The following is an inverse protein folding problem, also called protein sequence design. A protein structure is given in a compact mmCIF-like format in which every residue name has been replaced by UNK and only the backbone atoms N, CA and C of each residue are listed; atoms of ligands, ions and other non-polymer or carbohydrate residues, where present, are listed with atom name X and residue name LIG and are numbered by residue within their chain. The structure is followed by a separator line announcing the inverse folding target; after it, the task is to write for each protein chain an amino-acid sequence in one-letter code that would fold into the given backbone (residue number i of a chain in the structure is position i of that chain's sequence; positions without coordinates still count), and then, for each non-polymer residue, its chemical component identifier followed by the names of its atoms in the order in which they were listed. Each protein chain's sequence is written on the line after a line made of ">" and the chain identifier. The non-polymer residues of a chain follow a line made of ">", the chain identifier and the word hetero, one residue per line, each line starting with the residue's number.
data_IF_281584396186
#
_entry.id   IF_281584396186
#
_cell.length_a   1.000
_cell.length_b   1.000
_cell.length_c   1.000
_cell.angle_alpha   90.00
_cell.angle_beta   90.00
_cell.angle_gamma   90.00
#
_symmetry.space_group_name_H-M   'P 1'
#
loop_
_entity.id
_entity.type
_entity.pdbx_description
1 polymer ?
#
# COMPACT_ATOMS: atom_id res chain seq x y z
N UNK A 1 38.13 31.44 2.05
CA UNK A 1 37.12 29.80 2.35
C UNK A 1 35.96 29.71 1.47
N UNK A 2 35.27 30.25 1.74
CA UNK A 2 33.36 30.20 1.26
C UNK A 2 34.01 30.21 -0.38
N UNK A 3 34.50 30.83 -1.43
CA UNK A 3 34.63 30.78 -2.64
C UNK A 3 35.38 29.69 -3.24
N UNK A 4 35.97 28.71 -2.52
CA UNK A 4 36.42 27.76 -3.03
C UNK A 4 34.95 26.76 -2.22
N UNK A 5 34.46 26.94 -1.21
CA UNK A 5 33.71 25.53 -1.10
C UNK A 5 32.12 25.84 -2.18
N UNK A 6 32.14 26.70 -2.57
CA UNK A 6 30.71 26.99 -3.26
C UNK A 6 31.68 26.61 -5.12
N UNK A 7 32.96 27.08 -5.36
CA UNK A 7 33.37 26.02 -6.26
C UNK A 7 33.55 24.41 -6.21
N UNK A 8 34.11 23.71 -5.34
CA UNK A 8 34.22 22.27 -4.87
C UNK A 8 32.64 21.53 -5.41
N UNK A 9 31.63 22.87 -4.63
CA UNK A 9 30.35 21.98 -4.79
C UNK A 9 30.05 22.23 -6.28
N UNK A 10 30.14 22.97 -7.03
CA UNK A 10 29.83 23.24 -8.32
C UNK A 10 30.40 22.56 -9.17
N UNK A 11 31.34 21.53 -8.90
CA UNK A 11 32.67 21.24 -9.70
C UNK A 11 31.76 19.87 -9.30
N UNK A 12 31.80 19.33 -8.17
CA UNK A 12 31.03 18.17 -7.45
C UNK A 12 29.72 17.60 -8.46
N UNK A 13 28.76 19.04 -8.39
CA UNK A 13 27.27 18.83 -9.16
C UNK A 13 27.27 18.42 -10.96
N UNK A 14 28.46 19.58 -11.28
CA UNK A 14 28.94 19.08 -12.93
C UNK A 14 29.29 17.77 -12.87
N UNK A 15 30.43 16.86 -12.62
CA UNK A 15 30.44 15.40 -12.20
C UNK A 15 29.77 14.59 -12.31
N UNK A 16 28.36 14.81 -11.32
CA UNK A 16 26.98 13.89 -11.31
C UNK A 16 26.73 13.82 -12.77
N UNK A 17 26.20 15.13 -13.10
CA UNK A 17 25.52 15.78 -14.43
C UNK A 17 26.16 14.99 -15.68
N UNK A 18 27.73 15.16 -15.57
CA UNK A 18 28.55 14.57 -16.54
C UNK A 18 28.55 13.25 -16.47
N UNK A 19 28.42 12.55 -15.17
CA UNK A 19 27.67 10.88 -15.81
C UNK A 19 26.69 10.84 -15.68
N UNK A 20 25.52 11.31 -15.71
CA UNK A 20 24.31 11.13 -15.95
C UNK A 20 24.24 10.56 -17.47
N UNK A 21 23.40 9.34 -17.40
CA UNK A 21 23.36 8.89 -19.21
C UNK A 21 21.48 8.95 -19.27
N UNK A 22 20.83 9.25 -20.53
CA UNK A 22 19.40 9.75 -20.44
C UNK A 22 19.22 9.60 -21.84
N UNK A 23 18.32 9.23 -21.93
CA UNK A 23 17.59 9.34 -24.00
C UNK A 23 15.79 9.44 -23.22
N UNK A 24 15.18 9.93 -24.30
CA UNK A 24 13.62 9.50 -24.32
C UNK A 24 13.17 8.25 -24.28
N UNK A 25 13.71 7.20 -24.59
CA UNK A 25 13.99 5.83 -24.97
C UNK A 25 14.50 5.59 -23.03
N UNK A 26 15.02 5.79 -22.61
CA UNK A 26 16.19 5.37 -21.46
C UNK A 26 15.53 6.20 -20.62
N UNK A 27 14.72 7.69 -19.90
CA UNK A 27 14.59 8.24 -19.15
C UNK A 27 15.54 8.21 -17.74
N UNK A 28 16.11 8.90 -16.66
CA UNK A 28 16.26 8.98 -15.68
C UNK A 28 15.18 8.79 -14.90
N UNK A 29 15.11 7.18 -14.00
CA UNK A 29 13.88 6.85 -13.28
C UNK A 29 14.96 7.24 -11.25
N UNK A 30 13.72 6.77 -10.48
CA UNK A 30 13.97 7.09 -9.10
C UNK A 30 15.24 5.58 -8.27
N UNK A 31 15.24 4.62 -9.40
CA UNK A 31 16.07 3.51 -9.54
C UNK A 31 17.85 3.83 -9.75
N UNK A 32 17.73 5.11 -10.42
CA UNK A 32 19.05 6.07 -10.62
C UNK A 32 19.85 5.93 -9.95
N UNK A 33 21.07 4.99 -9.34
CA UNK A 33 22.10 5.78 -8.55
C UNK A 33 22.77 7.05 -8.58
N UNK A 34 22.18 7.79 -9.36
CA UNK A 34 23.01 9.44 -9.44
C UNK A 34 22.03 10.47 -9.16
N UNK A 35 20.65 9.78 -9.57
CA UNK A 35 19.69 11.06 -9.05
C UNK A 35 20.07 11.38 -7.56
N UNK A 36 19.87 10.77 -6.19
CA UNK A 36 19.96 11.52 -5.30
C UNK A 36 21.37 11.97 -5.25
N UNK A 37 22.99 11.81 -5.55
CA UNK A 37 23.88 12.67 -5.71
C UNK A 37 23.74 13.90 -5.90
N UNK A 38 22.86 14.23 -7.79
CA UNK A 38 21.84 15.12 -8.26
C UNK A 38 21.85 15.93 -7.05
N UNK A 39 20.28 15.36 -7.10
CA UNK A 39 18.93 16.15 -6.07
C UNK A 39 19.97 16.74 -4.98
N UNK A 40 21.02 15.73 -3.87
CA UNK A 40 22.15 16.51 -2.92
C UNK A 40 22.46 17.64 -3.29
N UNK A 41 23.33 17.42 -4.16
CA UNK A 41 24.19 18.62 -5.10
C UNK A 41 23.43 19.69 -5.21
N UNK A 42 22.32 19.83 -5.82
CA UNK A 42 21.15 20.96 -6.05
C UNK A 42 21.13 21.57 -4.66
N UNK A 43 20.40 20.96 -3.89
CA UNK A 43 19.70 20.84 -2.35
C UNK A 43 20.90 21.56 -1.84
N UNK A 44 22.44 21.35 -1.72
CA UNK A 44 23.32 21.99 -0.97
C UNK A 44 23.53 23.23 -1.52
N UNK A 45 23.64 23.40 -2.88
CA UNK A 45 23.70 24.70 -3.21
C UNK A 45 22.68 26.10 -3.03
N UNK A 46 21.76 25.27 -2.95
CA UNK A 46 20.46 26.13 -2.45
C UNK A 46 20.89 26.72 -1.35
N UNK A 47 21.17 25.86 -0.37
CA UNK A 47 21.32 26.20 1.23
C UNK A 47 22.48 27.01 1.82
N UNK A 48 23.74 26.99 0.55
CA UNK A 48 24.82 27.19 0.47
C UNK A 48 24.80 29.29 0.65
N UNK A 49 25.34 29.57 1.54
CA UNK A 49 24.81 30.61 2.47
C UNK A 49 23.34 31.53 2.32
N UNK A 50 22.22 30.28 2.66
CA UNK A 50 21.04 30.47 3.27
C UNK A 50 21.16 31.68 4.22
N UNK A 51 20.57 32.48 4.68
CA UNK A 51 20.12 32.88 5.86
C UNK A 51 19.49 32.43 7.04
N UNK A 52 19.75 32.10 8.13
CA UNK A 52 18.88 31.29 9.28
C UNK A 52 17.83 32.53 9.73
N UNK A 53 16.84 32.03 10.02
CA UNK A 53 15.40 33.21 10.39
C UNK A 53 15.88 34.15 11.46
N UNK A 54 16.17 35.07 11.73
CA UNK A 54 15.90 35.69 12.47
C UNK A 54 14.90 35.65 13.57
N UNK A 55 15.43 35.27 15.10
CA UNK A 55 14.83 34.21 16.11
C UNK A 55 14.33 33.69 16.40
N UNK A 56 14.75 32.60 15.68
CA UNK A 56 14.88 30.90 16.41
C UNK A 56 13.35 30.34 16.43
N UNK A 57 12.35 31.22 16.34
CA UNK A 57 10.64 30.64 16.14
C UNK A 57 10.73 30.14 15.16
N UNK A 58 11.31 29.51 14.01
CA UNK A 58 10.54 29.32 12.83
C UNK A 58 12.22 28.91 11.74
N UNK A 59 11.90 27.38 11.90
CA UNK A 59 13.25 26.98 11.10
C UNK A 59 12.97 27.27 9.22
N UNK A 60 13.87 28.38 8.74
CA UNK A 60 13.57 28.39 7.37
C UNK A 60 14.52 27.79 6.41
N UNK A 61 14.08 26.62 5.58
CA UNK A 61 15.09 26.38 4.81
C UNK A 61 14.30 26.94 2.93
N UNK A 62 15.47 26.48 1.72
CA UNK A 62 15.11 27.11 0.56
C UNK A 62 13.84 26.86 -0.18
N UNK A 63 13.01 25.76 0.61
CA UNK A 63 11.53 26.14 0.03
C UNK A 63 11.09 27.02 0.29
N UNK A 64 10.85 27.83 1.66
CA UNK A 64 10.20 29.19 1.93
C UNK A 64 10.56 30.36 0.59
N UNK A 65 11.88 30.38 0.14
CA UNK A 65 12.03 31.61 -1.11
C UNK A 65 11.08 30.60 -2.18
N UNK A 66 11.53 29.73 -2.47
CA UNK A 66 10.95 29.13 -3.62
C UNK A 66 9.39 29.26 -3.73
N UNK A 67 9.24 29.36 -2.51
CA UNK A 67 7.41 29.63 -2.54
C UNK A 67 7.28 31.12 -2.44
N UNK A 68 7.57 31.69 -1.86
CA UNK A 68 8.02 33.12 -2.16
C UNK A 68 8.11 33.86 -3.15
N UNK A 69 8.96 33.18 -4.55
CA UNK A 69 9.58 33.48 -5.49
C UNK A 69 8.04 33.73 -6.46
N UNK A 70 7.48 32.79 -6.14
CA UNK A 70 6.23 33.27 -6.84
C UNK A 70 5.69 35.03 -7.44
N UNK A 71 5.40 35.70 -6.18
CA UNK A 71 5.60 37.15 -6.17
C UNK A 71 5.93 37.97 -7.57
N UNK A 72 7.43 37.88 -7.33
CA UNK A 72 8.39 38.19 -8.14
C UNK A 72 8.40 37.76 -9.34
N UNK A 73 7.91 36.67 -10.10
CA UNK A 73 8.05 36.03 -11.54
C UNK A 73 7.47 37.06 -12.61
N UNK A 74 8.46 36.70 -13.72
CA UNK A 74 8.00 37.32 -14.25
C UNK A 74 7.42 37.20 -15.42
N UNK A 75 6.17 37.77 -15.76
CA UNK A 75 4.68 37.36 -16.51
C UNK A 75 5.39 36.49 -17.84
N UNK A 76 5.66 35.78 -17.89
CA UNK A 76 5.90 34.63 -18.69
C UNK A 76 5.33 33.13 -18.96
N UNK A 77 5.48 32.29 -20.03
CA UNK A 77 4.71 31.20 -19.91
C UNK A 77 5.41 30.20 -18.71
N UNK A 78 6.60 30.29 -18.49
CA UNK A 78 7.01 29.21 -17.36
C UNK A 78 6.17 29.85 -16.24
N UNK A 79 5.92 31.24 -15.95
CA UNK A 79 5.12 31.23 -14.60
C UNK A 79 4.37 30.26 -14.21
N UNK A 80 3.15 30.29 -15.05
CA UNK A 80 2.31 29.23 -14.80
C UNK A 80 2.86 27.83 -14.40
N UNK A 81 3.64 27.38 -15.09
CA UNK A 81 4.38 25.46 -14.57
C UNK A 81 4.97 25.82 -13.41
N UNK A 82 5.72 27.19 -12.81
CA UNK A 82 6.23 27.36 -11.79
C UNK A 82 5.12 27.42 -10.37
N UNK A 83 3.69 27.93 -11.00
CA UNK A 83 3.20 28.21 -9.67
C UNK A 83 2.23 27.00 -9.68
N UNK A 84 2.07 26.09 -11.02
CA UNK A 84 1.81 24.70 -10.74
C UNK A 84 2.71 23.80 -9.79
N UNK A 85 4.19 23.77 -9.91
CA UNK A 85 5.09 22.91 -9.55
C UNK A 85 4.62 23.62 -7.87
N UNK A 86 4.84 24.88 -7.25
CA UNK A 86 4.55 25.05 -6.08
C UNK A 86 3.36 24.37 -5.32
N UNK A 87 2.84 25.12 -5.84
CA UNK A 87 0.80 24.52 -5.67
C UNK A 87 0.83 22.81 -5.55
N UNK A 88 1.54 21.89 -6.63
CA UNK A 88 1.44 20.59 -5.93
C UNK A 88 2.13 20.44 -5.14
N UNK A 89 3.52 20.84 -4.95
CA UNK A 89 4.32 20.29 -3.95
C UNK A 89 3.19 20.60 -2.35
N UNK A 90 2.83 21.60 -2.50
CA UNK A 90 2.49 22.58 -0.70
C UNK A 90 0.83 21.66 -0.70
N UNK A 91 0.28 20.88 -1.32
CA UNK A 91 -0.97 19.99 -1.80
C UNK A 91 -0.38 18.65 -0.94
N UNK A 92 0.71 18.26 -0.78
CA UNK A 92 1.44 16.87 -0.31
C UNK A 92 1.12 16.71 1.17
N UNK A 93 0.38 16.15 1.41
CA UNK A 93 0.17 15.30 2.90
C UNK A 93 1.05 14.60 3.59
N UNK A 94 1.55 14.03 3.02
CA UNK A 94 2.86 13.13 3.23
C UNK A 94 4.14 13.67 3.37
N UNK A 95 4.43 14.73 2.89
CA UNK A 95 5.56 15.64 3.93
C UNK A 95 4.95 17.14 4.53
N UNK A 96 5.79 17.19 5.82
CA UNK A 96 5.95 17.74 7.10
C UNK A 96 6.61 18.94 7.18
N UNK A 97 7.92 19.02 6.23
CA UNK A 97 9.12 20.48 6.49
C UNK A 97 9.36 20.37 5.15
N UNK A 98 9.66 21.85 5.62
CA UNK A 98 10.38 22.88 4.33
C UNK A 98 11.26 22.23 3.50
N UNK A 99 12.59 20.92 4.44
CA UNK A 99 13.34 20.37 3.76
C UNK A 99 12.68 19.48 2.51
N UNK A 100 11.44 18.42 3.31
CA UNK A 100 10.61 17.81 1.83
C UNK A 100 9.99 18.50 1.22
N UNK A 101 9.44 19.72 1.46
CA UNK A 101 9.10 20.47 0.46
C UNK A 101 10.40 20.91 -0.74
N UNK A 102 10.85 21.72 -0.47
CA UNK A 102 12.57 21.56 -1.38
C UNK A 102 12.27 20.56 -1.80
N UNK A 103 13.02 19.28 -1.06
CA UNK A 103 13.28 18.10 -2.03
C UNK A 103 12.23 17.70 -3.41
N UNK A 104 11.04 17.86 -3.13
CA UNK A 104 10.09 17.35 -3.71
C UNK A 104 9.94 18.59 -5.06
N UNK A 105 9.60 19.60 -4.62
CA UNK A 105 10.07 20.72 -5.72
C UNK A 105 11.41 20.59 -6.73
N UNK A 106 12.64 20.33 -5.86
CA UNK A 106 13.19 19.99 -6.94
C UNK A 106 13.30 18.92 -7.52
N UNK A 107 12.52 17.38 -7.62
CA UNK A 107 12.32 16.38 -8.42
C UNK A 107 10.90 16.55 -9.21
N UNK A 108 10.46 17.47 -9.36
CA UNK A 108 9.02 17.95 -9.71
C UNK A 108 10.24 19.10 -10.99
N UNK A 109 10.48 19.98 -10.41
CA UNK A 109 11.50 21.00 -11.41
C UNK A 109 12.33 20.05 -12.02
N UNK A 110 13.19 19.12 -11.91
CA UNK A 110 13.86 18.41 -13.05
C UNK A 110 13.03 17.69 -14.18
N UNK A 111 11.45 17.03 -13.76
CA UNK A 111 10.76 16.59 -14.44
C UNK A 111 10.14 17.65 -15.88
N UNK A 112 10.20 18.86 -15.49
CA UNK A 112 9.67 20.11 -15.99
C UNK A 112 10.75 20.91 -16.69
N UNK A 113 11.66 20.73 -16.70
CA UNK A 113 13.07 21.88 -16.99
C UNK A 113 13.01 23.16 -16.09
N UNK A 114 12.37 23.13 -14.81
CA UNK A 114 12.30 24.68 -14.30
C UNK A 114 13.41 24.85 -13.66
N UNK A 115 14.49 24.23 -12.96
CA UNK A 115 15.42 24.65 -12.23
C UNK A 115 16.50 25.98 -12.67
N UNK A 116 16.76 26.10 -14.39
CA UNK A 116 17.43 26.76 -14.36
C UNK A 116 16.61 28.35 -14.35
N UNK A 117 15.26 28.07 -14.67
CA UNK A 117 14.29 29.03 -14.36
C UNK A 117 14.11 29.76 -12.90
N UNK A 118 13.88 28.80 -12.31
CA UNK A 118 14.12 28.91 -11.04
C UNK A 118 15.18 30.15 -10.74
N UNK A 119 16.38 29.79 -10.54
CA UNK A 119 17.61 29.91 -10.26
C UNK A 119 18.27 31.89 -10.96
N UNK A 120 17.52 31.48 -12.48
CA UNK A 120 17.81 32.76 -13.37
C UNK A 120 16.09 34.12 -12.68
N UNK A 121 15.33 33.77 -12.07
CA UNK A 121 14.01 34.53 -11.18
C UNK A 121 14.23 34.68 -10.02
N UNK A 122 15.31 34.28 -9.11
CA UNK A 122 14.95 34.33 -7.98
C UNK A 122 16.48 35.41 -8.06
N UNK A 123 17.78 35.62 -9.04
CA UNK A 123 18.78 36.26 -9.03
C UNK A 123 17.95 37.56 -9.89
N UNK A 124 17.19 37.66 -10.52
CA UNK A 124 16.61 39.03 -11.11
C UNK A 124 15.45 39.77 -9.70
N UNK A 125 15.40 38.98 -9.11
CA UNK A 125 14.13 39.13 -7.73
C UNK A 125 14.80 40.37 -7.03
N UNK A 126 14.05 41.18 -6.33
CA UNK A 126 14.68 42.02 -4.87
C UNK A 126 14.66 40.98 -4.13
N UNK A 127 14.06 39.88 -3.63
CA UNK A 127 14.37 39.17 -2.42
C UNK A 127 15.40 38.24 -2.69
N UNK A 128 16.33 38.52 -3.25
CA UNK A 128 17.87 37.44 -3.17
C UNK A 128 18.36 37.93 -2.13
N UNK A 129 18.78 39.15 -2.02
CA UNK A 129 19.04 39.68 -0.93
C UNK A 129 18.72 39.50 0.72
N UNK A 130 17.43 39.27 0.65
CA UNK A 130 16.87 39.07 2.02
C UNK A 130 17.11 37.55 2.24
N UNK A 131 17.47 36.44 1.32
CA UNK A 131 17.34 35.02 1.66
C UNK A 131 18.93 34.88 1.62
N UNK A 132 20.08 35.36 1.14
CA UNK A 132 21.15 34.89 1.12
C UNK A 132 21.77 35.75 1.38
N UNK A 133 23.48 35.53 1.69
CA UNK A 133 24.41 36.24 2.22
C UNK A 133 25.29 36.59 0.74
N UNK A 134 25.92 37.30 0.97
CA UNK A 134 26.69 37.52 -0.02
C UNK A 134 27.60 36.14 -0.53
N UNK A 135 28.08 35.23 0.27
CA UNK A 135 28.83 34.05 0.32
C UNK A 135 27.94 33.16 -1.06
N UNK A 136 26.66 33.69 -1.17
CA UNK A 136 26.21 32.42 -1.84
C UNK A 136 26.67 32.25 -3.52
N UNK A 137 25.93 31.08 -3.64
CA UNK A 137 26.25 31.03 -5.49
C UNK A 137 25.75 31.52 -6.33
N UNK A 138 24.49 31.91 -5.68
CA UNK A 138 23.45 32.71 -6.70
C UNK A 138 23.59 34.21 -6.51
N UNK A 139 24.16 34.69 -5.38
CA UNK A 139 24.57 36.15 -5.27
C UNK A 139 26.23 36.17 -6.36
N UNK A 140 27.00 35.56 -6.03
CA UNK A 140 28.21 35.72 -6.99
C UNK A 140 28.05 35.63 -8.29
N UNK A 141 28.33 36.31 -9.06
CA UNK A 141 27.82 36.53 -10.80
C UNK A 141 28.45 35.44 -11.20
N UNK A 142 30.20 34.83 -11.28
CA UNK A 142 30.48 34.08 -12.11
C UNK A 142 29.70 32.76 -11.51
N UNK A 143 29.67 32.20 -10.29
CA UNK A 143 28.77 31.13 -10.06
C UNK A 143 28.19 31.17 -9.91
N UNK A 144 27.24 31.93 -10.52
CA UNK A 144 25.85 32.14 -10.42
C UNK A 144 25.81 31.62 -12.21
N UNK A 145 26.68 31.65 -13.17
CA UNK A 145 26.37 31.42 -14.59
C UNK A 145 27.07 30.19 -14.49
N UNK A 146 27.97 30.13 -13.81
CA UNK A 146 28.52 28.53 -14.02
C UNK A 146 27.18 27.50 -13.31
N UNK A 147 26.32 28.21 -12.67
CA UNK A 147 25.65 27.07 -11.90
C UNK A 147 23.96 26.82 -13.05
N UNK A 148 24.06 27.95 -13.86
CA UNK A 148 22.88 28.17 -14.66
C UNK A 148 23.73 27.39 -16.36
N UNK A 149 24.66 27.01 -16.33
CA UNK A 149 25.34 26.33 -17.45
C UNK A 149 25.15 25.04 -16.84
N UNK A 150 25.57 24.41 -15.58
CA UNK A 150 25.04 23.18 -15.27
C UNK A 150 23.90 22.81 -15.16
N UNK A 151 22.63 23.39 -14.89
CA UNK A 151 21.44 23.57 -14.70
C UNK A 151 20.68 23.02 -16.25
N UNK A 152 21.35 24.06 -17.23
CA UNK A 152 20.55 23.77 -18.70
C UNK A 152 21.50 22.48 -19.25
N UNK A 153 22.82 21.91 -18.66
CA UNK A 153 23.30 20.67 -19.34
C UNK A 153 22.01 19.99 -18.27
N UNK A 154 21.77 19.68 -17.01
CA UNK A 154 20.71 18.89 -16.77
C UNK A 154 19.40 18.90 -17.21
N UNK A 155 18.59 19.76 -17.80
CA UNK A 155 17.35 20.18 -18.56
C UNK A 155 17.85 19.28 -19.92
N UNK A 156 18.75 19.05 -20.30
CA UNK A 156 19.03 18.58 -21.60
C UNK A 156 18.33 16.80 -21.22
N UNK A 157 18.56 16.13 -20.19
CA UNK A 157 18.46 14.66 -19.31
C UNK A 157 16.49 14.73 -19.56
N UNK A 158 16.26 13.72 -19.61
CA UNK A 158 14.65 13.10 -19.16
C UNK A 158 14.66 12.44 -18.12
N UNK A 159 13.83 13.06 -17.67
CA UNK A 159 13.25 12.15 -15.57
C UNK A 159 12.13 11.86 -16.10
N UNK A 160 11.74 11.02 -15.42
CA UNK A 160 10.59 10.01 -15.18
C UNK A 160 10.17 9.46 -13.64
N UNK A 161 9.98 10.47 -12.59
CA UNK A 161 10.37 10.31 -11.01
C UNK A 161 8.79 10.15 -10.53
N UNK A 162 8.82 8.96 -9.70
CA UNK A 162 7.09 8.74 -9.13
C UNK A 162 7.08 10.14 -7.96
N UNK A 163 6.06 10.87 -8.14
CA UNK A 163 6.49 12.06 -7.23
C UNK A 163 5.16 11.71 -6.22
N UNK A 164 4.61 10.48 -6.20
CA UNK A 164 3.43 9.99 -5.09
C UNK A 164 4.77 9.47 -4.36
N UNK A 165 5.72 9.07 -4.45
CA UNK A 165 6.79 8.42 -3.42
C UNK A 165 7.45 9.46 -3.06
N UNK A 166 6.98 10.23 -1.86
CA UNK A 166 7.56 11.38 -1.43
C UNK A 166 7.41 11.44 -0.18
N UNK A 167 7.30 10.63 0.35
CA UNK A 167 7.35 10.61 1.89
C UNK A 167 8.31 10.59 2.97
N UNK A 168 9.34 10.19 2.55
CA UNK A 168 10.50 10.32 3.38
C UNK A 168 11.74 11.03 2.39
N UNK A 169 10.87 12.36 1.72
CA UNK A 169 12.06 13.48 1.64
C UNK A 169 12.14 14.36 2.69
N UNK A 170 11.18 13.97 3.63
CA UNK A 170 11.90 15.14 5.14
C UNK A 170 12.57 14.25 5.61
N UNK A 171 13.65 13.13 5.22
CA UNK A 171 13.92 12.18 6.39
C UNK A 171 15.59 12.24 5.05
N UNK A 172 15.17 11.36 3.49
CA UNK A 172 16.18 12.06 2.94
C UNK A 172 16.61 11.50 1.41
N UNK A 173 17.63 11.71 0.29
CA UNK A 173 16.91 11.44 -1.08
C UNK A 173 16.93 10.33 -1.33
N UNK A 174 17.17 9.17 -1.05
CA UNK A 174 17.03 8.14 -1.22
C UNK A 174 15.56 7.68 -1.68
N UNK A 175 15.16 7.13 -2.44
CA UNK A 175 13.58 7.10 -2.68
C UNK A 175 13.54 5.35 -2.18
N UNK A 176 12.55 5.22 -1.25
CA UNK A 176 12.28 3.68 -0.77
C UNK A 176 11.76 2.84 -2.12
N UNK A 177 11.47 1.63 -2.13
CA UNK A 177 10.52 0.78 -2.52
C UNK A 177 9.36 0.42 -1.73
N UNK A 178 8.20 0.81 -2.96
CA UNK A 178 6.85 1.07 -2.39
C UNK A 178 6.39 -0.64 -2.89
N UNK A 179 5.30 -0.60 -1.75
CA UNK A 179 4.50 -2.15 -2.38
C UNK A 179 3.18 -1.50 -1.97
N UNK A 180 2.11 -1.60 -3.11
CA UNK A 180 0.69 -1.19 -3.15
C UNK A 180 0.26 -2.69 -2.55
N UNK A 181 -0.54 -2.48 -1.79
CA UNK A 181 -1.60 -3.56 -1.34
C UNK A 181 -2.78 -3.39 -1.10
N UNK A 182 -3.58 -4.18 -1.79
CA UNK A 182 -5.48 -4.28 -1.03
C UNK A 182 -5.80 -5.66 -0.78
N UNK A 183 -5.57 -5.14 1.08
CA UNK A 183 -6.33 -6.57 1.56
C UNK A 183 -7.52 -6.92 1.47
N UNK A 184 -7.24 -8.10 0.97
CA UNK A 184 -8.74 -8.62 1.26
C UNK A 184 -9.35 -8.68 2.63
N UNK A 185 -10.43 -8.63 2.62
CA UNK A 185 -11.20 -8.33 4.07
C UNK A 185 -11.26 -9.53 4.58
N UNK A 186 -10.47 -9.27 6.02
CA UNK A 186 -10.06 -10.50 6.62
C UNK A 186 -10.31 -10.16 8.37
N UNK A 187 -10.54 -11.52 9.07
CA UNK A 187 -11.17 -11.01 10.27
C UNK A 187 -9.36 -10.83 11.27
N UNK A 188 -8.53 -10.94 10.52
CA UNK A 188 -6.92 -10.43 11.69
C UNK A 188 -6.29 -10.24 9.50
N UNK A 189 -5.43 -9.45 10.36
CA UNK A 189 -4.53 -9.04 8.75
C UNK A 189 -3.34 -9.90 9.50
N UNK A 190 -3.19 -10.44 10.51
CA UNK A 190 -2.21 -10.99 11.47
C UNK A 190 -0.46 -10.05 10.74
N UNK A 191 -0.66 -8.37 10.77
CA UNK A 191 0.12 -7.70 11.13
C UNK A 191 -0.03 -6.94 12.58
N UNK A 192 1.28 -6.80 13.08
CA UNK A 192 1.47 -6.08 14.59
C UNK A 192 2.12 -5.24 14.00
N UNK A 193 2.07 -3.73 14.36
CA UNK A 193 2.44 -2.59 14.00
C UNK A 193 2.53 -1.89 15.37
N UNK A 194 3.86 -0.57 15.30
CA UNK A 194 4.28 0.19 16.15
C UNK A 194 4.41 1.28 15.75
N UNK A 195 4.19 2.02 16.41
CA UNK A 195 4.45 3.72 15.88
C UNK A 195 5.77 4.17 16.64
N UNK A 196 6.80 4.62 16.26
CA UNK A 196 8.39 4.83 15.89
C UNK A 196 8.57 5.65 15.31
N UNK A 197 8.94 7.11 16.61
CA UNK A 197 9.75 8.48 15.64
C UNK A 197 8.74 8.90 14.46
N UNK A 198 6.85 9.21 14.78
CA UNK A 198 6.29 9.46 13.85
C UNK A 198 6.34 8.61 12.39
N UNK A 199 6.37 7.36 12.61
CA UNK A 199 6.07 5.95 11.26
C UNK A 199 5.63 4.71 11.92
N UNK A 200 4.65 4.35 11.03
CA UNK A 200 3.97 3.05 11.78
C UNK A 200 4.72 1.87 11.48
N UNK A 201 5.85 1.57 11.85
CA UNK A 201 6.40 0.29 11.47
C UNK A 201 5.69 -1.26 11.87
N UNK A 202 5.91 -1.87 11.01
CA UNK A 202 5.92 -3.64 10.98
C UNK A 202 6.49 -4.10 11.83
N UNK A 203 6.23 -4.44 13.13
CA UNK A 203 6.67 -5.00 14.47
C UNK A 203 6.79 -6.87 14.09
N UNK A 204 5.58 -7.33 13.63
CA UNK A 204 5.69 -8.48 13.36
C UNK A 204 4.43 -9.01 12.57
N UNK A 205 4.70 -10.03 11.63
CA UNK A 205 4.04 -10.37 10.72
C UNK A 205 3.34 -11.91 10.87
N UNK A 206 2.36 -12.53 11.06
CA UNK A 206 2.23 -13.55 11.45
C UNK A 206 2.20 -14.60 10.70
N UNK A 207 2.19 -16.05 10.51
CA UNK A 207 2.42 -17.19 9.13
C UNK A 207 0.77 -17.30 9.18
N UNK A 208 1.36 -17.70 7.82
CA UNK A 208 -0.35 -18.12 6.63
C UNK A 208 -1.25 -16.76 7.61
N UNK A 209 -0.87 -15.70 7.32
CA UNK A 209 -1.71 -14.54 7.62
C UNK A 209 -2.17 -13.92 6.23
N UNK A 210 -3.32 -13.08 5.85
CA UNK A 210 -3.56 -12.10 5.26
C UNK A 210 -2.06 -11.12 4.29
N UNK A 211 -1.31 -10.84 5.23
CA UNK A 211 -0.34 -9.86 5.51
C UNK A 211 1.10 -10.67 5.10
N UNK A 212 1.07 -11.92 5.47
CA UNK A 212 2.25 -12.92 4.77
C UNK A 212 2.04 -12.89 3.16
N UNK A 213 0.80 -13.36 2.79
CA UNK A 213 0.37 -13.73 1.68
C UNK A 213 0.40 -12.46 0.69
N UNK A 214 0.50 -10.87 1.05
CA UNK A 214 0.35 -9.82 0.68
C UNK A 214 2.12 -9.51 0.43
N UNK A 215 2.98 -9.80 0.96
CA UNK A 215 4.06 -10.24 1.21
C UNK A 215 4.78 -8.78 1.85
N UNK A 216 4.18 -8.19 3.02
CA UNK A 216 4.16 -7.41 3.66
C UNK A 216 5.78 -7.89 4.97
N UNK A 217 6.90 -7.43 5.16
CA UNK A 217 7.75 -8.17 6.37
C UNK A 217 7.98 -6.97 6.94
N UNK A 218 8.41 -8.02 8.37
CA UNK A 218 9.19 -7.36 9.46
C UNK A 218 9.71 -6.03 9.05
N UNK A 219 9.93 -4.90 9.50
CA UNK A 219 10.73 -3.72 9.44
C UNK A 219 9.87 -2.67 8.25
N UNK A 220 9.10 -3.41 7.52
CA UNK A 220 8.29 -2.24 6.53
C UNK A 220 7.31 -0.99 7.63
N UNK A 221 7.41 -0.15 6.60
CA UNK A 221 6.89 0.83 7.07
C UNK A 221 5.17 1.15 6.23
N UNK A 222 3.79 1.03 7.14
CA UNK A 222 2.71 1.50 6.43
C UNK A 222 2.74 2.79 6.36
N UNK A 223 2.70 3.34 5.49
CA UNK A 223 2.42 4.62 4.91
C UNK A 223 1.48 5.49 4.66
N UNK A 224 0.69 4.38 4.22
CA UNK A 224 -0.64 4.75 4.18
C UNK A 224 -1.83 4.04 4.38
N UNK A 225 -3.20 4.42 4.77
CA UNK A 225 -3.95 3.20 4.61
C UNK A 225 -5.51 3.86 4.75
N UNK A 226 -6.25 3.54 3.51
CA UNK A 226 -7.34 3.67 2.58
C UNK A 226 -7.24 5.25 2.29
N UNK A 227 -6.18 5.35 1.33
CA UNK A 227 -6.19 6.92 1.31
C UNK A 227 -5.48 8.12 2.30
N UNK A 228 -5.17 7.70 3.24
CA UNK A 228 -4.28 8.52 4.36
C UNK A 228 -3.24 8.38 4.60
N UNK A 229 -2.40 9.26 4.86
CA UNK A 229 -1.26 9.29 4.70
C UNK A 229 -0.79 8.83 6.46
N UNK A 230 0.36 8.34 6.76
CA UNK A 230 0.10 7.72 8.41
C UNK A 230 1.11 8.62 9.02
N UNK A 231 2.39 9.43 8.31
CA UNK A 231 2.86 9.96 9.02
C UNK A 231 2.16 10.74 10.13
N UNK A 232 3.16 10.94 11.18
CA UNK A 232 3.13 11.39 12.61
C UNK A 232 1.38 11.11 13.09
N UNK A 233 0.80 10.23 12.80
CA UNK A 233 0.03 9.52 12.95
C UNK A 233 0.14 8.74 14.50
N UNK A 234 -1.05 8.21 15.59
CA UNK A 234 -1.02 7.58 16.21
C UNK A 234 -1.31 5.85 16.05
N UNK A 235 -0.81 5.05 16.34
CA UNK A 235 -1.18 3.33 16.10
C UNK A 235 -3.33 3.82 16.93
N UNK A 236 -3.53 4.31 17.67
CA UNK A 236 -5.02 4.65 17.35
C UNK A 236 -5.96 5.03 16.71
N UNK A 237 -5.31 5.53 15.55
CA UNK A 237 -6.05 6.10 14.53
C UNK A 237 -5.81 5.03 13.29
N UNK A 238 -4.76 3.97 13.47
CA UNK A 238 -4.33 3.33 12.13
C UNK A 238 -5.59 2.39 12.73
N UNK A 239 -5.82 1.97 13.93
CA UNK A 239 -6.99 1.01 14.56
C UNK A 239 -8.26 1.76 14.25
N UNK A 240 -8.66 2.77 13.98
CA UNK A 240 -9.87 3.51 13.73
C UNK A 240 -10.16 3.35 12.45
N UNK A 241 -9.49 3.23 11.75
CA UNK A 241 -8.97 3.40 9.92
C UNK A 241 -9.78 2.06 9.44
N UNK A 242 -9.00 1.15 10.39
CA UNK A 242 -9.30 -0.13 10.15
C UNK A 242 -10.64 -0.67 10.33
N UNK A 243 -11.10 -0.26 11.31
CA UNK A 243 -12.76 -0.70 12.31
C UNK A 243 -13.88 0.36 11.24
N UNK A 244 -13.47 0.56 11.05
CA UNK A 244 -14.49 1.99 9.73
C UNK A 244 -14.50 1.33 8.44
N UNK A 245 -13.12 0.38 7.85
CA UNK A 245 -13.26 -0.02 6.71
C UNK A 245 -13.38 -1.63 7.50
N UNK A 246 -13.99 -2.39 8.18
CA UNK A 246 -14.53 -3.60 8.70
C UNK A 246 -15.33 -4.26 7.37
N UNK A 247 -15.17 -5.49 6.58
CA UNK A 247 -15.83 -6.24 5.79
C UNK A 247 -15.38 -5.08 4.09
N UNK A 248 -14.46 -4.49 3.96
CA UNK A 248 -14.08 -3.64 2.90
C UNK A 248 -12.87 -3.70 2.09
N UNK A 249 -12.28 -3.91 1.49
CA UNK A 249 -10.86 -4.18 0.97
C UNK A 249 -10.66 -2.91 1.44
N UNK A 250 -9.46 -3.16 2.29
CA UNK A 250 -8.09 -2.20 2.72
C UNK A 250 -6.98 -2.22 1.67
N UNK A 251 -7.00 -0.63 1.17
CA UNK A 251 -5.64 -0.03 1.06
C UNK A 251 -4.63 0.15 1.48
N UNK A 252 -3.26 -0.65 1.70
CA UNK A 252 -2.19 -0.46 2.17
C UNK A 252 -1.74 0.65 0.90
N UNK A 253 -0.14 0.95 1.57
CA UNK A 253 0.74 1.32 0.85
C UNK A 253 1.87 1.27 1.80
N UNK A 254 2.90 0.27 1.87
CA UNK A 254 4.33 -0.07 2.33
C UNK A 254 5.35 0.78 1.92
N UNK A 255 6.58 0.94 2.12
CA UNK A 255 7.59 1.30 2.02
C UNK A 255 8.48 0.24 2.90
N UNK A 256 9.19 -0.64 2.02
CA UNK A 256 10.36 -1.46 2.17
C UNK A 256 10.75 -1.02 3.41
N UNK A 257 11.19 -2.26 3.59
CA UNK A 257 12.75 -1.90 5.30
C UNK A 257 14.31 -1.95 4.46
N UNK A 258 13.88 -2.61 2.72
CA UNK A 258 15.30 -2.90 1.81
C UNK A 258 15.17 -2.05 0.59
N UNK A 259 15.97 -1.57 0.45
CA UNK A 259 15.98 -0.97 -0.85
C UNK A 259 16.26 -2.29 -1.89
N UNK A 260 15.72 -1.44 -3.47
CA UNK A 260 15.81 -2.34 -4.65
C UNK A 260 17.69 -3.24 -4.42
N UNK A 261 18.12 -3.10 -4.01
CA UNK A 261 19.84 -3.46 -3.85
C UNK A 261 19.90 -4.00 -3.26
N UNK A 262 18.78 -4.84 -2.05
CA UNK A 262 18.66 -5.54 -0.51
C UNK A 262 19.36 -4.84 0.38
N UNK A 263 20.30 -3.67 0.29
CA UNK A 263 20.64 -3.02 1.48
C UNK A 263 19.07 -2.22 2.63
N UNK A 264 19.78 -2.41 3.37
CA UNK A 264 18.77 -1.30 4.45
C UNK A 264 18.35 -0.20 4.09
N UNK A 265 17.05 0.53 3.94
CA UNK A 265 16.85 1.33 3.80
C UNK A 265 17.01 2.53 5.29
N UNK A 266 18.37 3.20 5.21
CA UNK A 266 18.85 4.08 5.60
C UNK A 266 17.78 4.64 6.91
N UNK A 267 16.84 5.26 6.54
CA UNK A 267 16.06 5.88 7.57
C UNK A 267 15.09 4.67 8.53
N UNK A 268 14.80 3.36 7.91
CA UNK A 268 14.30 2.37 8.86
C UNK A 268 15.59 2.14 9.77
N UNK A 269 16.67 2.41 9.98
CA UNK A 269 17.65 1.64 10.92
C UNK A 269 17.67 2.04 12.48
N UNK A 270 17.41 3.10 12.92
CA UNK A 270 16.76 3.99 14.29
C UNK A 270 15.25 3.03 14.46
N UNK A 271 14.43 3.08 13.74
CA UNK A 271 13.50 2.48 14.14
C UNK A 271 13.30 0.89 14.24
N UNK A 272 14.64 0.20 13.41
CA UNK A 272 14.32 -1.03 13.30
C UNK A 272 14.63 -1.55 14.44
N UNK A 273 16.27 -0.49 15.10
CA UNK A 273 16.49 -0.93 16.37
C UNK A 273 15.77 -0.59 17.78
N UNK A 274 14.74 -0.01 17.70
CA UNK A 274 13.53 0.17 18.37
C UNK A 274 12.67 -1.11 18.45
N UNK A 275 11.92 -1.67 17.30
CA UNK A 275 11.41 -2.62 17.17
C UNK A 275 11.73 -4.02 17.36
N UNK A 276 13.50 -4.33 17.43
CA UNK A 276 14.05 -5.25 18.10
C UNK A 276 14.27 -5.42 19.17
N UNK A 277 14.66 -4.38 19.94
CA UNK A 277 14.87 -4.34 21.21
C UNK A 277 13.71 -4.83 22.06
N UNK A 278 12.52 -4.78 21.66
CA UNK A 278 11.29 -4.95 22.44
C UNK A 278 10.54 -5.58 21.35
N UNK A 279 10.90 -6.98 21.50
CA UNK A 279 10.17 -7.80 20.19
C UNK A 279 8.70 -8.08 20.37
N UNK A 280 7.85 -8.55 19.71
CA UNK A 280 6.79 -8.52 19.98
C UNK A 280 6.63 -9.90 20.55
N UNK A 281 5.53 -10.43 21.24
CA UNK A 281 5.93 -11.98 21.83
C UNK A 281 4.11 -12.58 21.80
N UNK A 282 3.90 -13.40 20.79
CA UNK A 282 2.71 -13.84 20.91
C UNK A 282 2.25 -14.58 22.37
N UNK A 283 1.17 -13.92 23.37
CA UNK A 283 0.92 -14.78 24.09
C UNK A 283 -0.16 -16.23 23.44
N UNK A 284 -0.18 -17.06 23.57
CA UNK A 284 -0.48 -18.73 23.32
C UNK A 284 -1.99 -18.56 23.44
N UNK A 285 -2.40 -17.58 24.34
CA UNK A 285 -4.49 -17.41 25.04
C UNK A 285 -5.11 -17.10 24.23
N UNK A 286 -5.30 -16.80 22.90
CA UNK A 286 -6.00 -16.33 22.23
C UNK A 286 -6.82 -16.58 21.25
N UNK A 287 -6.13 -17.98 20.60
CA UNK A 287 -6.01 -18.40 19.51
C UNK A 287 -7.12 -19.85 19.29
N UNK A 288 -7.04 -20.91 21.02
CA UNK A 288 -7.69 -22.12 20.88
C UNK A 288 -9.56 -21.68 20.31
N UNK A 289 -9.92 -20.86 20.02
CA UNK A 289 -11.77 -20.77 19.76
C UNK A 289 -11.91 -20.17 18.15
N UNK A 290 -10.81 -21.12 17.01
CA UNK A 290 -12.35 -21.11 16.45
C UNK A 290 -13.30 -22.13 16.88
N UNK A 291 -14.40 -21.78 15.98
CA UNK A 291 -15.68 -22.45 16.08
C UNK A 291 -14.80 -24.34 16.11
N UNK A 292 -14.55 -24.71 17.25
CA UNK A 292 -14.14 -25.88 17.72
C UNK A 292 -15.08 -26.88 17.68
N UNK A 293 -15.66 -27.04 16.33
CA UNK A 293 -16.44 -28.04 15.85
C UNK A 293 -16.35 -28.97 14.86
N UNK A 294 -14.90 -28.72 14.33
CA UNK A 294 -13.90 -29.41 13.12
C UNK A 294 -13.30 -30.41 13.72
N UNK A 295 -12.73 -30.05 15.53
CA UNK A 295 -12.11 -31.27 16.11
C UNK A 295 -12.11 -32.32 16.18
N UNK A 296 -12.83 -32.97 15.11
CA UNK A 296 -13.04 -34.52 15.04
C UNK A 296 -12.98 -35.20 14.06
N UNK A 297 -12.16 -34.64 13.13
CA UNK A 297 -11.78 -35.41 11.33
C UNK A 297 -10.16 -35.71 11.72
N UNK A 298 -9.56 -36.34 11.98
CA UNK A 298 -7.76 -37.10 11.66
C UNK A 298 -8.19 -36.92 10.23
N UNK A 299 -6.77 -36.44 9.39
CA UNK A 299 -6.32 -36.49 8.50
C UNK A 299 -7.07 -35.54 7.26
N UNK A 300 -6.29 -34.12 7.11
CA UNK A 300 -6.59 -33.01 5.84
C UNK A 300 -5.96 -34.14 4.71
N UNK A 301 -7.16 -34.10 3.79
CA UNK A 301 -6.65 -34.50 2.69
C UNK A 301 -6.10 -32.99 1.91
N UNK A 302 -4.90 -33.71 1.44
CA UNK A 302 -3.75 -32.19 0.80
C UNK A 302 -4.21 -32.44 -0.73
N UNK A 303 -4.67 -31.03 -1.20
CA UNK A 303 -4.96 -30.49 -2.84
C UNK A 303 -3.79 -30.50 -2.96
N UNK A 304 -2.86 -31.62 -3.56
CA UNK A 304 -2.23 -31.43 -5.19
C UNK A 304 -2.26 -30.75 -5.78
N UNK A 305 -1.80 -29.73 -6.74
CA UNK A 305 -1.59 -28.72 -7.53
C UNK A 305 -1.77 -28.82 -8.53
N UNK A 306 -2.67 -29.91 -8.85
CA UNK A 306 -3.24 -30.05 -10.14
C UNK A 306 -4.45 -30.50 -10.78
N UNK A 307 -5.29 -30.41 -9.65
CA UNK A 307 -6.68 -31.08 -9.95
C UNK A 307 -8.15 -30.40 -9.78
N UNK A 308 -8.85 -29.92 -10.79
CA UNK A 308 -10.37 -29.65 -10.58
C UNK A 308 -10.60 -29.24 -10.03
N UNK A 309 -11.11 -28.08 -9.80
CA UNK A 309 -11.90 -27.27 -8.37
C UNK A 309 -13.51 -27.08 -9.12
N UNK A 310 -13.64 -28.27 -9.85
CA UNK A 310 -15.20 -28.25 -10.84
C UNK A 310 -15.58 -29.51 -10.09
N UNK A 311 -16.35 -30.04 -9.57
CA UNK A 311 -17.08 -31.20 -8.49
C UNK A 311 -18.77 -31.10 -9.87
N UNK A 312 -19.48 -32.54 -9.85
CA UNK A 312 -20.18 -32.97 -10.12
C UNK A 312 -21.33 -32.87 -9.36
N UNK A 313 -22.25 -32.47 -8.80
CA UNK A 313 -23.51 -32.35 -7.32
C UNK A 313 -24.79 -32.39 -8.31
N UNK A 314 -25.69 -33.27 -7.43
CA UNK A 314 -26.98 -32.96 -7.63
C UNK A 314 -28.00 -31.64 -6.52
N UNK A 315 -28.30 -30.56 -7.44
CA UNK A 315 -29.01 -29.51 -6.31
C UNK A 315 -30.10 -29.84 -6.27
N UNK A 316 -30.60 -29.96 -4.61
CA UNK A 316 -32.16 -30.02 -4.52
C UNK A 316 -32.65 -28.94 -4.09
N UNK A 317 -31.73 -27.65 -3.62
CA UNK A 317 -32.81 -26.44 -3.37
C UNK A 317 -32.05 -25.77 -2.47
N UNK A 318 -32.59 -24.44 -2.18
CA UNK A 318 -32.48 -23.51 -0.79
C UNK A 318 -33.62 -23.48 0.03
N UNK A 319 -33.00 -23.09 1.24
CA UNK A 319 -34.13 -22.61 1.98
C UNK A 319 -33.70 -21.38 2.90
N UNK A 320 -34.94 -20.43 3.41
CA UNK A 320 -34.35 -19.52 3.93
C UNK A 320 -34.41 -19.89 5.30
N UNK A 321 -33.62 -19.31 6.12
CA UNK A 321 -32.97 -19.75 7.50
C UNK A 321 -32.68 -18.67 8.46
N UNK A 322 -33.47 -17.36 8.18
CA UNK A 322 -33.96 -16.12 8.52
C UNK A 322 -32.31 -15.05 8.93
N UNK A 323 -32.10 -14.76 10.29
CA UNK A 323 -31.13 -13.98 10.89
C UNK A 323 -30.12 -15.22 11.00
N UNK A 324 -29.96 -16.52 11.18
CA UNK A 324 -28.88 -17.62 11.21
C UNK A 324 -28.27 -18.49 10.51
N UNK A 325 -27.16 -18.01 10.37
CA UNK A 325 -26.29 -18.52 9.62
C UNK A 325 -25.32 -19.62 9.78
N UNK A 326 -25.71 -20.11 11.27
CA UNK A 326 -24.84 -21.25 11.61
C UNK A 326 -25.04 -22.30 11.10
N UNK A 327 -24.19 -23.32 11.93
CA UNK A 327 -23.75 -25.04 11.68
C UNK A 327 -25.19 -25.64 11.98
N UNK A 328 -25.76 -24.87 12.90
CA UNK A 328 -27.37 -25.50 13.76
C UNK A 328 -28.69 -25.80 12.32
N UNK A 329 -28.25 -25.43 11.94
CA UNK A 329 -29.90 -24.94 10.85
C UNK A 329 -29.50 -25.89 9.29
N UNK A 330 -28.08 -27.06 9.39
CA UNK A 330 -27.79 -27.43 8.16
C UNK A 330 -28.75 -28.66 8.21
N UNK A 331 -28.97 -29.03 9.26
CA UNK A 331 -29.61 -30.96 9.27
C UNK A 331 -30.67 -30.72 8.69
N UNK A 332 -31.41 -29.86 9.71
CA UNK A 332 -32.69 -29.18 9.08
C UNK A 332 -32.77 -28.64 8.41
N UNK A 333 -32.53 -27.92 7.57
CA UNK A 333 -32.50 -27.18 6.15
C UNK A 333 -32.43 -28.94 5.15
N UNK A 334 -31.39 -29.14 5.47
CA UNK A 334 -31.81 -30.50 4.38
C UNK A 334 -32.72 -31.12 4.56
N UNK A 335 -33.18 -31.82 6.03
CA UNK A 335 -34.47 -32.44 6.11
C UNK A 335 -35.65 -31.70 5.35
N UNK A 336 -35.94 -30.64 5.65
CA UNK A 336 -36.91 -29.73 5.27
C UNK A 336 -36.78 -29.89 3.97
N UNK A 337 -35.75 -29.18 3.10
CA UNK A 337 -35.65 -29.58 1.33
C UNK A 337 -35.99 -30.71 0.55
N UNK A 338 -35.55 -31.72 1.61
CA UNK A 338 -35.90 -33.15 1.05
C UNK A 338 -37.53 -33.66 1.44
N UNK A 339 -37.69 -33.30 2.17
CA UNK A 339 -39.78 -33.07 2.07
C UNK A 339 -40.30 -32.44 1.05
N UNK A 340 -39.50 -31.35 0.60
CA UNK A 340 -40.26 -30.52 -0.72
C UNK A 340 -40.17 -31.62 -1.47
N UNK A 341 -41.17 -31.32 -2.49
CA UNK A 341 -41.28 -32.36 -3.62
C UNK A 341 -40.62 -31.44 -4.47
N UNK A 342 -39.41 -30.99 -4.87
CA UNK A 342 -38.27 -30.38 -5.37
C UNK A 342 -37.98 -31.60 -6.77
N UNK A 343 -37.65 -30.61 -7.82
CA UNK A 343 -37.07 -31.67 -8.92
C UNK A 343 -35.58 -31.23 -8.81
N UNK A 344 -34.80 -32.59 -8.30
CA UNK A 344 -33.10 -32.34 -8.28
C UNK A 344 -32.81 -31.95 -9.89
N UNK A 345 -31.68 -31.15 -9.56
CA UNK A 345 -30.81 -30.83 -11.08
C UNK A 345 -29.13 -30.76 -11.04
N UNK A 346 -28.72 -31.86 -11.88
CA UNK A 346 -28.04 -31.79 -12.20
C UNK A 346 -27.01 -30.92 -12.42
N UNK A 347 -26.05 -30.64 -11.42
CA UNK A 347 -25.28 -29.18 -11.82
C UNK A 347 -23.43 -29.28 -11.69
N UNK A 348 -22.34 -28.70 -11.77
CA UNK A 348 -21.55 -28.18 -11.64
C UNK A 348 -21.12 -27.45 -10.12
N UNK A 349 -20.45 -27.73 -9.55
CA UNK A 349 -19.80 -27.27 -8.27
C UNK A 349 -18.56 -26.62 -8.55
N UNK A 350 -18.40 -25.15 -8.88
CA UNK A 350 -17.05 -24.89 -9.31
C UNK A 350 -16.83 -23.96 -8.06
N UNK A 351 -15.65 -24.43 -7.57
CA UNK A 351 -14.80 -23.98 -6.17
C UNK A 351 -13.57 -22.65 -6.78
N UNK A 352 -13.82 -21.49 -7.11
CA UNK A 352 -12.80 -20.67 -7.12
C UNK A 352 -11.74 -20.79 -6.04
N UNK A 353 -10.56 -19.59 -6.07
CA UNK A 353 -10.30 -18.60 -4.78
C UNK A 353 -11.42 -18.15 -3.91
N UNK A 354 -12.23 -17.18 -4.84
CA UNK A 354 -13.06 -15.99 -4.10
C UNK A 354 -14.70 -16.34 -3.93
N UNK A 355 -14.70 -17.44 -4.66
CA UNK A 355 -16.26 -17.86 -4.58
C UNK A 355 -16.59 -19.52 -5.15
N UNK A 356 -17.93 -19.21 -4.65
CA UNK A 356 -18.49 -21.10 -4.88
C UNK A 356 -19.40 -21.14 -6.14
N UNK A 357 -19.38 -21.34 -7.41
CA UNK A 357 -20.25 -20.81 -8.56
C UNK A 357 -21.09 -22.51 -9.29
N UNK A 358 -22.00 -22.48 -8.55
CA UNK A 358 -23.13 -23.46 -9.16
C UNK A 358 -23.80 -23.12 -11.00
N UNK A 359 -23.56 -24.09 -11.42
CA UNK A 359 -23.67 -24.22 -12.70
C UNK A 359 -24.62 -25.54 -13.37
N UNK A 360 -25.65 -25.25 -14.13
CA UNK A 360 -26.12 -26.26 -14.57
C UNK A 360 -25.54 -26.63 -15.64
N UNK A 361 -26.04 -28.83 -15.68
CA UNK A 361 -24.73 -29.15 -16.67
C UNK A 361 -25.34 -29.46 -17.82
N UNK A 362 -26.46 -28.89 -18.09
CA UNK A 362 -27.68 -29.33 -19.75
C UNK A 362 -27.00 -27.86 -20.14
N UNK A 363 -27.80 -26.63 -19.31
CA UNK A 363 -27.55 -25.76 -20.34
C UNK A 363 -26.17 -24.93 -20.03
N UNK A 364 -25.10 -25.05 -19.19
CA UNK A 364 -24.24 -24.52 -19.06
C UNK A 364 -24.29 -22.72 -18.54
N UNK A 365 -25.87 -22.63 -17.47
CA UNK A 365 -26.24 -21.65 -17.16
C UNK A 365 -25.46 -21.45 -15.65
N UNK A 366 -25.27 -20.13 -15.23
CA UNK A 366 -24.95 -20.21 -13.76
C UNK A 366 -26.08 -19.89 -13.11
N UNK A 367 -26.54 -21.07 -11.98
CA UNK A 367 -27.52 -20.89 -11.17
C UNK A 367 -27.49 -19.93 -9.87
N UNK A 368 -25.81 -19.81 -9.92
CA UNK A 368 -25.79 -19.03 -8.16
C UNK A 368 -24.11 -18.82 -8.30
N UNK A 369 -23.75 -17.72 -7.83
CA UNK A 369 -22.43 -17.32 -7.46
C UNK A 369 -22.81 -16.65 -6.05
N UNK A 370 -21.52 -17.79 -4.86
CA UNK A 370 -21.65 -17.11 -3.97
C UNK A 370 -19.92 -17.02 -3.14
N UNK A 371 -19.88 -16.02 -2.60
CA UNK A 371 -18.70 -15.47 -2.30
C UNK A 371 -18.69 -16.25 -0.69
N UNK A 372 -16.98 -16.55 -0.43
CA UNK A 372 -16.52 -16.77 0.55
C UNK A 372 -16.68 -15.88 1.80
N UNK A 373 -17.08 -14.54 1.86
CA UNK A 373 -17.60 -13.59 2.31
C UNK A 373 -18.81 -13.24 2.69
N UNK A 374 -19.26 -14.09 1.77
CA UNK A 374 -20.99 -14.63 2.15
C UNK A 374 -21.70 -15.50 3.11
N UNK A 375 -20.89 -16.61 2.61
CA UNK A 375 -20.68 -17.91 3.31
C UNK A 375 -20.71 -18.25 4.52
N UNK A 376 -21.17 -18.60 5.59
CA UNK A 376 -21.20 -18.68 7.18
C UNK A 376 -21.07 -19.83 7.59
N UNK A 377 -21.38 -20.66 7.06
CA UNK A 377 -21.11 -22.39 7.44
C UNK A 377 -21.14 -23.08 6.22
N UNK A 378 -20.64 -24.48 6.70
CA UNK A 378 -20.50 -25.52 5.96
C UNK A 378 -20.85 -26.95 6.74
N UNK A 379 -21.40 -27.77 6.06
CA UNK A 379 -21.52 -29.18 6.72
C UNK A 379 -22.26 -29.92 5.84
N UNK A 380 -22.45 -31.62 6.71
CA UNK A 380 -23.03 -32.63 5.99
C UNK A 380 -24.29 -33.28 7.65
N UNK A 381 -24.84 -33.76 7.13
CA UNK A 381 -26.27 -34.90 7.74
C UNK A 381 -24.84 -36.22 8.24
N UNK A 382 -24.84 -36.04 8.98
CA UNK A 382 -24.54 -37.74 9.75
C UNK A 382 -25.00 -39.28 9.12
N UNK A 383 -26.39 -39.35 8.91
CA UNK A 383 -26.89 -40.42 8.43
C UNK A 383 -26.85 -39.95 7.06
N UNK A 384 -26.66 -38.81 6.10
CA UNK A 384 -26.30 -39.11 4.82
C UNK A 384 -24.83 -38.37 4.52
N UNK A 385 -23.77 -39.28 4.23
CA UNK A 385 -22.86 -38.40 4.33
C UNK A 385 -22.37 -37.82 3.03
N UNK A 386 -23.16 -37.65 1.58
CA UNK A 386 -23.31 -37.57 0.56
C UNK A 386 -23.83 -36.19 0.58
N UNK A 387 -24.86 -35.85 0.71
CA UNK A 387 -25.43 -34.48 1.38
C UNK A 387 -24.74 -33.79 1.87
N UNK A 388 -24.50 -32.72 1.46
CA UNK A 388 -23.98 -31.17 2.23
C UNK A 388 -24.36 -30.24 1.88
N UNK A 389 -24.31 -29.38 2.13
CA UNK A 389 -24.77 -28.09 2.82
C UNK A 389 -23.78 -26.97 3.33
N UNK A 390 -24.34 -25.64 2.73
CA UNK A 390 -23.74 -24.26 3.23
C UNK A 390 -25.05 -23.20 2.78
N UNK A 391 -24.54 -22.45 4.27
CA UNK A 391 -25.41 -21.31 4.32
C UNK A 391 -24.50 -19.86 3.80
N UNK A 392 -24.87 -19.10 3.21
CA UNK A 392 -24.87 -17.90 2.65
C UNK A 392 -25.68 -16.73 2.91
N UNK A 393 -25.33 -15.24 3.00
CA UNK A 393 -25.90 -14.39 3.77
C UNK A 393 -26.46 -13.88 1.76
N UNK A 394 -27.32 -13.04 2.43
CA UNK A 394 -27.78 -11.94 1.03
C UNK A 394 -26.75 -10.84 0.99
N UNK A 395 -25.88 -11.09 1.44
CA UNK A 395 -24.45 -9.84 1.43
C UNK A 395 -23.51 -10.24 2.42
N UNK A 396 -22.37 -9.65 2.60
CA UNK A 396 -21.26 -10.63 3.14
C UNK A 396 -21.63 -10.87 4.84
N UNK A 397 -21.17 -11.80 5.49
CA UNK A 397 -22.29 -12.06 6.71
C UNK A 397 -22.16 -11.34 7.84
N UNK A 398 -21.32 -10.17 7.86
CA UNK A 398 -21.02 -9.15 8.79
C UNK A 398 -22.32 -8.46 8.90
N UNK A 399 -22.92 -8.27 7.55
CA UNK A 399 -24.35 -7.16 7.13
C UNK A 399 -25.18 -8.06 6.72
N UNK A 400 -25.28 -9.32 6.93
CA UNK A 400 -26.57 -10.13 5.92
C UNK A 400 -27.24 -9.54 7.32
N UNK A 401 -28.93 -9.73 7.02
CA UNK A 401 -29.85 -10.15 7.95
C UNK A 401 -30.82 -11.39 7.47
N UNK A 402 -30.33 -11.73 5.55
CA UNK A 402 -31.09 -12.80 6.08
C UNK A 402 -30.18 -14.24 5.16
N UNK A 403 -29.66 -15.28 5.39
CA UNK A 403 -29.11 -16.20 5.07
C UNK A 403 -30.59 -17.73 4.46
N UNK A 404 -29.69 -18.22 3.33
CA UNK A 404 -30.19 -19.02 2.89
C UNK A 404 -28.99 -20.32 2.80
N UNK A 405 -29.56 -21.37 3.13
CA UNK A 405 -29.18 -23.07 3.57
C UNK A 405 -29.30 -23.28 2.27
N UNK A 406 -28.14 -23.51 0.92
CA UNK A 406 -28.15 -24.35 -0.03
C UNK A 406 -27.65 -26.39 -0.16
N UNK A 407 -28.57 -26.81 -0.69
CA UNK A 407 -28.35 -28.31 -0.54
C UNK A 407 -28.04 -29.12 -1.50
N UNK A 408 -26.80 -30.05 -1.75
CA UNK A 408 -26.63 -30.39 -3.07
C UNK A 408 -26.07 -31.60 -2.34
N UNK A 409 -26.25 -32.97 -3.41
CA UNK A 409 -25.44 -34.49 -3.12
C UNK A 409 -24.56 -34.58 -4.00
N UNK A 410 -23.49 -35.49 -3.52
CA UNK A 410 -22.11 -35.03 -4.35
C UNK A 410 -22.34 -36.82 -4.70
N UNK A 411 -21.28 -37.26 -5.68
CA UNK A 411 -21.31 -38.61 -6.61
C UNK A 411 -20.85 -39.19 -4.99
N UNK A 412 -19.99 -39.23 -4.27
CA UNK A 412 -19.34 -40.11 -3.11
C UNK A 412 -19.12 -39.57 -1.90
N UNK A 413 -19.01 -40.23 -0.99
CA UNK A 413 -18.71 -39.53 0.26
C UNK A 413 -17.06 -38.34 0.35
N UNK A 414 -16.51 -39.62 -0.42
CA UNK A 414 -14.99 -38.89 -0.15
C UNK A 414 -14.87 -37.09 -1.26
N UNK A 415 -15.90 -37.29 -2.62
CA UNK A 415 -15.84 -36.08 -2.61
C UNK A 415 -16.72 -35.27 -2.12
N UNK A 416 -17.76 -35.21 -1.17
CA UNK A 416 -18.78 -34.36 -0.10
C UNK A 416 -17.40 -33.93 0.44
N UNK A 417 -16.87 -35.12 1.27
CA UNK A 417 -15.57 -34.68 2.74
C UNK A 417 -14.58 -33.59 1.92
N UNK A 418 -14.18 -34.20 0.61
CA UNK A 418 -13.00 -32.68 -0.37
C UNK A 418 -13.79 -31.57 -0.39
N UNK A 419 -14.78 -31.47 -1.01
CA UNK A 419 -16.18 -30.13 -1.23
C UNK A 419 -16.14 -29.46 0.03
N UNK A 420 -16.39 -30.17 0.85
CA UNK A 420 -16.76 -29.22 1.88
C UNK A 420 -15.52 -28.49 2.76
N UNK A 421 -14.50 -29.19 2.91
CA UNK A 421 -12.99 -28.95 3.14
C UNK A 421 -13.00 -28.00 1.92
N UNK A 422 -12.79 -27.83 1.38
CA UNK A 422 -12.78 -26.63 0.02
C UNK A 422 -13.59 -25.69 0.67
N UNK A 423 -15.04 -25.66 0.73
CA UNK A 423 -15.65 -24.82 1.35
C UNK A 423 -15.50 -23.52 2.41
N UNK A 424 -15.09 -24.80 3.49
CA UNK A 424 -14.51 -24.61 4.88
C UNK A 424 -12.96 -23.55 4.73
N UNK A 425 -12.50 -23.96 3.99
CA UNK A 425 -11.04 -23.33 4.19
C UNK A 425 -10.97 -22.66 2.69
N UNK A 426 -12.10 -22.09 1.82
CA UNK A 426 -12.09 -20.87 0.92
C UNK A 426 -12.73 -19.99 2.27
N UNK A 427 -13.97 -20.37 2.97
CA UNK A 427 -14.49 -19.29 3.67
C UNK A 427 -13.99 -18.89 5.08
N UNK A 428 -12.69 -19.63 5.91
CA UNK A 428 -11.80 -19.40 6.62
C UNK A 428 -10.33 -18.25 6.63
N UNK A 429 -10.76 -18.32 4.73
CA UNK A 429 -9.55 -17.50 4.48
C UNK A 429 -10.03 -16.02 4.58
N UNK A 430 -11.59 -15.63 4.27
CA UNK A 430 -12.36 -14.69 3.79
C UNK A 430 -13.50 -14.32 4.78
N UNK A 431 -13.39 -15.25 5.87
CA UNK A 431 -14.40 -14.77 7.12
C UNK A 431 -14.24 -13.38 8.08
N UNK A 432 -14.90 -12.46 8.51
CA UNK A 432 -14.66 -11.64 9.39
C UNK A 432 -15.55 -11.61 10.59
N UNK A 433 -14.29 -11.99 11.65
CA UNK A 433 -15.37 -11.96 13.40
C UNK A 433 -14.62 -10.75 14.28
N UNK A 434 -15.73 -9.79 14.66
CA UNK A 434 -14.80 -8.66 15.39
C UNK A 434 -14.16 -9.48 16.52
#
# INVERSE_FOLDING_TARGET
>A
MTALQAEIRLNSLKSVVFRLESSINKPVGDENVLLAPLCDGIEAIFRFGLKSSVFGLKKWDYWCWLEALIDYLPNDRQKLAYIHTVTFVKSCKKINSYQGYGRQFIRLALMKGLLPYTVQSLANSAILKYWYSDSAVVRDKVMREMLLEILKEVNEHVFTLDLKNCSFLDETWLIPVLRHVDIVPCKQLGLIVRTVNGRVMVAHVRKNSAAEDAGIAYGDTLDELVGIALHKTTASKVVDLLKRNTGRPVSCTFVKGKLSTGQLFPPSAERMTVITADPYTEEDNDFGKAPQQLAGFEETPVHASDTIAKYTATYYGKLAVGEDGGVAVIEDSILDILKQNNKPKPVFLNLTETNIVVTDQATSKVLGIHSFTETSSCGRRADRKEMIAFVSGETTCTMAKNFYCYVFEMTTERIAKVVLYSIADGFLRTVWFV
#
